data_IF_137105361727
#
_entry.id   IF_137105361727
#
_cell.length_a   1.000
_cell.length_b   1.000
_cell.length_c   1.000
_cell.angle_alpha   90.00
_cell.angle_beta   90.00
_cell.angle_gamma   90.00
#
_symmetry.space_group_name_H-M   'P 1'
#
loop_
_entity.id
_entity.type
_entity.pdbx_description
1 polymer ?
#
# COMPACT_ATOMS: atom_id res chain seq x y z
N UNK A 1 -37.09 8.22 -8.36
CA UNK A 1 -37.72 9.06 -7.55
C UNK A 1 -37.15 10.39 -7.19
N UNK A 2 -36.99 11.72 -8.13
CA UNK A 2 -36.13 12.59 -7.30
C UNK A 2 -37.30 13.37 -6.01
N UNK A 3 -36.50 13.26 -4.89
CA UNK A 3 -37.01 13.42 -3.55
C UNK A 3 -36.65 15.07 -3.48
N UNK A 4 -37.75 15.97 -3.46
CA UNK A 4 -37.94 17.25 -3.36
C UNK A 4 -36.61 17.71 -2.35
N UNK A 5 -35.96 17.91 -2.38
CA UNK A 5 -34.79 18.60 -1.19
C UNK A 5 -35.33 20.33 -0.74
N UNK A 6 -35.61 20.01 0.80
CA UNK A 6 -36.03 21.32 1.14
C UNK A 6 -34.77 22.33 1.27
N UNK A 7 -35.21 23.55 1.76
CA UNK A 7 -33.66 24.51 2.13
C UNK A 7 -33.10 24.03 3.37
N UNK A 8 -34.15 23.67 4.40
CA UNK A 8 -34.03 23.42 5.63
C UNK A 8 -33.34 21.95 5.64
N UNK A 9 -33.58 20.85 4.87
CA UNK A 9 -33.13 19.81 4.37
C UNK A 9 -31.18 20.26 4.28
N UNK A 10 -31.04 21.15 3.04
CA UNK A 10 -29.67 21.10 3.04
C UNK A 10 -28.85 22.02 4.30
N UNK A 11 -29.88 23.02 4.58
CA UNK A 11 -29.07 23.51 5.71
C UNK A 11 -28.86 22.87 7.16
N UNK A 12 -29.16 21.75 6.82
CA UNK A 12 -28.96 20.91 8.22
C UNK A 12 -27.65 20.19 7.97
N UNK A 13 -27.89 19.31 6.83
CA UNK A 13 -26.81 18.59 6.37
C UNK A 13 -25.21 19.96 6.31
N UNK A 14 -25.00 20.87 6.14
CA UNK A 14 -24.02 21.88 6.50
C UNK A 14 -23.51 22.11 7.76
N UNK A 15 -24.92 21.98 8.85
CA UNK A 15 -24.64 22.07 10.14
C UNK A 15 -23.72 20.74 10.68
N UNK A 16 -24.44 19.52 10.11
CA UNK A 16 -23.91 18.53 10.66
C UNK A 16 -22.38 18.12 10.28
N UNK A 17 -21.81 19.25 9.65
CA UNK A 17 -20.16 18.88 9.15
C UNK A 17 -19.88 19.77 10.02
N UNK A 18 -20.48 20.69 10.67
CA UNK A 18 -19.47 21.40 11.59
C UNK A 18 -19.06 20.36 13.05
N UNK A 19 -20.01 19.77 13.14
CA UNK A 19 -20.06 18.56 14.34
C UNK A 19 -19.19 17.33 14.31
N UNK A 20 -18.66 17.09 12.90
CA UNK A 20 -17.81 15.80 12.59
C UNK A 20 -16.46 16.26 13.05
N UNK A 21 -15.88 15.21 13.90
CA UNK A 21 -14.58 15.61 15.14
C UNK A 21 -13.57 14.96 13.28
N UNK A 22 -12.41 16.38 13.17
CA UNK A 22 -11.56 15.91 12.11
C UNK A 22 -10.99 15.08 12.77
N UNK A 23 -9.92 14.12 11.98
CA UNK A 23 -9.07 13.28 12.62
C UNK A 23 -7.80 14.29 12.55
N UNK A 24 -7.53 14.74 13.40
CA UNK A 24 -6.53 15.40 13.95
C UNK A 24 -4.91 14.51 13.59
N UNK A 25 -4.91 13.26 13.29
CA UNK A 25 -3.92 12.54 13.47
C UNK A 25 -3.73 12.18 11.85
N UNK A 26 -3.16 13.33 11.03
CA UNK A 26 -2.76 12.30 9.79
C UNK A 26 -1.56 11.59 10.43
N UNK A 27 -1.68 10.72 9.26
CA UNK A 27 -0.42 9.47 9.38
C UNK A 27 0.88 9.90 9.08
N UNK A 28 1.52 9.99 10.22
CA UNK A 28 3.20 10.30 9.70
C UNK A 28 3.70 9.44 8.99
N UNK A 29 3.79 9.82 7.66
CA UNK A 29 4.51 8.64 6.95
C UNK A 29 6.45 8.62 7.01
N UNK A 30 6.62 9.46 7.89
CA UNK A 30 8.13 9.98 7.89
C UNK A 30 8.32 8.22 8.54
N UNK A 31 9.42 7.33 8.12
CA UNK A 31 10.40 6.46 9.17
C UNK A 31 11.03 6.84 10.28
N UNK A 32 11.05 6.78 11.46
CA UNK A 32 12.00 7.21 12.40
C UNK A 32 13.52 7.32 12.00
N UNK A 33 14.72 7.91 12.47
CA UNK A 33 15.32 8.05 12.08
C UNK A 33 16.35 6.93 12.60
N UNK A 34 16.82 5.88 11.44
CA UNK A 34 17.19 4.45 11.61
C UNK A 34 18.79 4.70 10.98
N UNK A 35 19.85 4.39 12.42
CA UNK A 35 21.44 4.22 11.73
C UNK A 35 21.03 3.40 10.55
N UNK A 36 21.92 3.56 9.46
CA UNK A 36 22.09 2.74 8.59
C UNK A 36 23.29 1.79 8.96
N UNK A 37 23.72 0.94 9.90
CA UNK A 37 24.76 0.06 9.68
C UNK A 37 25.29 -0.24 8.38
N UNK A 38 26.10 0.06 7.80
CA UNK A 38 26.69 -0.64 6.71
C UNK A 38 27.92 -1.71 6.95
N UNK A 39 28.16 -2.95 6.54
CA UNK A 39 28.95 -3.74 6.82
C UNK A 39 29.24 -4.33 5.48
N UNK A 40 30.50 -4.00 4.73
CA UNK A 40 30.72 -4.47 3.59
C UNK A 40 31.17 -6.12 3.82
N UNK A 41 30.33 -6.80 2.85
CA UNK A 41 30.79 -8.53 2.89
C UNK A 41 31.92 -8.74 2.06
N UNK A 42 32.73 -8.94 2.41
CA UNK A 42 33.87 -9.44 0.95
C UNK A 42 33.87 -10.88 0.84
N UNK A 43 32.83 -11.60 1.11
CA UNK A 43 32.91 -12.98 1.23
C UNK A 43 32.36 -13.49 -0.26
N UNK A 44 32.74 -13.85 -0.93
CA UNK A 44 32.35 -14.32 -2.20
C UNK A 44 31.21 -15.68 -2.16
N UNK A 45 31.49 -16.19 -1.64
CA UNK A 45 30.17 -17.20 -1.48
C UNK A 45 29.35 -17.32 -1.57
N UNK A 46 28.05 -18.13 -2.32
CA UNK A 46 26.78 -17.55 -2.63
C UNK A 46 25.75 -17.71 -1.54
N UNK A 47 26.10 -16.89 -0.74
CA UNK A 47 25.39 -16.75 0.73
C UNK A 47 23.95 -16.64 -0.06
N UNK A 48 23.30 -16.39 -0.58
CA UNK A 48 21.85 -15.40 -0.93
C UNK A 48 21.23 -17.29 -2.08
N UNK A 49 21.83 -18.23 -1.80
CA UNK A 49 21.03 -19.23 -3.13
C UNK A 49 19.87 -19.63 -2.99
N UNK A 50 19.56 -19.81 -1.51
CA UNK A 50 17.69 -19.62 -0.98
C UNK A 50 17.35 -18.55 -2.07
N UNK A 51 17.50 -17.19 -1.89
CA UNK A 51 17.08 -16.11 -2.92
C UNK A 51 17.32 -15.99 -3.79
N UNK A 52 18.03 -16.82 -4.72
CA UNK A 52 18.16 -16.70 -6.01
C UNK A 52 17.15 -18.30 -6.32
N UNK A 53 16.86 -19.46 -5.76
CA UNK A 53 16.04 -20.28 -5.99
C UNK A 53 14.95 -20.25 -5.92
N UNK A 54 14.48 -19.18 -4.83
CA UNK A 54 13.18 -18.91 -4.74
C UNK A 54 12.80 -17.87 -6.24
N UNK A 55 13.90 -17.39 -6.62
CA UNK A 55 13.57 -15.92 -7.31
C UNK A 55 13.62 -16.61 -8.87
N UNK A 56 14.17 -17.52 -9.34
CA UNK A 56 14.11 -18.20 -10.44
C UNK A 56 12.41 -19.20 -10.23
N UNK A 57 11.90 -19.81 -9.12
CA UNK A 57 10.72 -20.45 -9.41
C UNK A 57 9.53 -19.35 -9.20
N UNK A 58 9.98 -18.11 -8.26
CA UNK A 58 9.05 -17.31 -9.13
C UNK A 58 8.68 -16.98 -10.58
N UNK A 59 9.85 -16.41 -11.16
CA UNK A 59 9.83 -16.66 -12.62
C UNK A 59 9.28 -17.32 -13.22
N UNK A 60 9.64 -19.03 -13.29
CA UNK A 60 8.99 -20.09 -14.30
C UNK A 60 7.55 -19.80 -13.74
N UNK A 61 7.07 -19.76 -12.13
CA UNK A 61 5.49 -19.63 -12.34
C UNK A 61 4.78 -18.86 -12.76
N UNK A 62 5.78 -17.32 -12.91
CA UNK A 62 4.44 -15.77 -13.73
C UNK A 62 5.17 -16.46 -14.80
N UNK A 63 5.77 -17.39 -15.93
CA UNK A 63 5.67 -17.49 -17.07
C UNK A 63 4.40 -18.68 -17.53
N UNK A 64 4.75 -19.62 -16.69
CA UNK A 64 3.58 -20.20 -16.89
C UNK A 64 1.90 -19.57 -17.06
N UNK A 65 1.81 -19.12 -15.62
CA UNK A 65 0.30 -18.25 -15.62
C UNK A 65 0.37 -17.60 -16.78
N UNK A 66 1.44 -16.91 -17.49
CA UNK A 66 1.15 -15.78 -18.11
C UNK A 66 1.09 -16.81 -19.60
N UNK A 67 1.56 -17.78 -19.89
CA UNK A 67 1.47 -18.99 -20.92
C UNK A 67 0.01 -19.25 -21.04
N UNK A 68 -0.67 -19.89 -19.66
CA UNK A 68 -2.17 -20.04 -19.73
C UNK A 68 -2.63 -19.28 -19.55
N UNK A 69 -2.57 -17.69 -19.61
CA UNK A 69 -3.71 -16.60 -20.02
C UNK A 69 -3.67 -16.29 -21.06
N UNK A 70 -4.84 -17.54 -22.30
CA UNK A 70 -4.81 -17.24 -23.60
C UNK A 70 -6.08 -15.95 -23.80
N UNK A 71 -5.44 -15.08 -23.98
CA UNK A 71 -6.51 -13.86 -24.61
C UNK A 71 -7.70 -14.70 -25.64
#
# INVERSE_FOLDING_TARGET
>A
MTTHVTLEDALSNVDLLEELPLPDQQPCIEPPPSSIMYQANFDTNFEDRNAFVTGIARYIEQATVHSSMIF
#
